data_IF_940059561667
#
_entry.id   IF_940059561667
#
_cell.length_a   1.000
_cell.length_b   1.000
_cell.length_c   1.000
_cell.angle_alpha   90.00
_cell.angle_beta   90.00
_cell.angle_gamma   90.00
#
_symmetry.space_group_name_H-M   'P 1'
#
loop_
_entity.id
_entity.type
_entity.pdbx_description
1 polymer ?
#
# COMPACT_ATOMS: atom_id res chain seq x y z
N UNK A 1 30.73 -25.08 -15.69
CA UNK A 1 29.47 -25.48 -14.96
C UNK A 1 29.10 -24.62 -13.69
N UNK A 2 28.23 -23.39 -13.96
CA UNK A 2 28.16 -22.92 -12.57
C UNK A 2 27.35 -24.30 -11.58
N UNK A 3 28.07 -24.19 -10.49
CA UNK A 3 27.20 -25.31 -9.28
C UNK A 3 25.67 -24.81 -8.90
N UNK A 4 24.61 -25.98 -8.98
CA UNK A 4 23.53 -25.64 -8.39
C UNK A 4 23.32 -24.60 -6.91
N UNK A 5 23.81 -25.21 -6.14
CA UNK A 5 24.38 -24.31 -4.57
C UNK A 5 24.96 -23.31 -5.35
N UNK A 6 25.25 -22.93 -5.79
CA UNK A 6 25.78 -21.57 -6.12
C UNK A 6 24.86 -20.65 -6.64
N UNK A 7 23.94 -21.02 -7.04
CA UNK A 7 22.97 -20.70 -8.10
C UNK A 7 21.83 -20.32 -7.08
N UNK A 8 21.73 -21.29 -5.92
CA UNK A 8 20.72 -20.93 -5.37
C UNK A 8 21.06 -20.13 -4.04
N UNK A 9 22.34 -20.00 -4.01
CA UNK A 9 22.87 -18.71 -2.99
C UNK A 9 22.62 -17.42 -3.21
N UNK A 10 22.80 -17.54 -4.94
CA UNK A 10 22.25 -15.78 -5.16
C UNK A 10 21.04 -15.33 -5.51
N UNK A 11 20.36 -16.49 -5.50
CA UNK A 11 18.87 -16.26 -5.80
C UNK A 11 18.40 -15.67 -4.38
N UNK A 12 18.38 -16.33 -3.28
CA UNK A 12 18.35 -16.28 -2.02
C UNK A 12 18.53 -15.08 -1.50
N UNK A 13 20.19 -14.62 -1.90
CA UNK A 13 20.45 -13.18 -1.46
C UNK A 13 19.76 -12.34 -2.46
N UNK A 14 19.43 -12.72 -3.61
CA UNK A 14 18.56 -11.44 -4.02
C UNK A 14 17.44 -11.27 -3.87
N UNK A 15 16.67 -12.49 -3.17
CA UNK A 15 15.56 -12.19 -2.52
C UNK A 15 15.71 -11.70 -0.84
N UNK A 16 16.57 -11.46 -0.62
CA UNK A 16 16.84 -10.79 0.61
C UNK A 16 17.08 -9.26 0.26
N UNK A 17 17.70 -8.80 -0.69
CA UNK A 17 17.85 -7.58 -1.56
C UNK A 17 16.24 -6.89 -1.95
N UNK A 18 15.68 -7.79 -2.30
CA UNK A 18 14.44 -7.19 -2.42
C UNK A 18 13.79 -7.48 -1.09
N UNK A 19 13.48 -8.09 -0.24
CA UNK A 19 12.95 -8.10 0.81
C UNK A 19 13.14 -6.13 1.60
N UNK A 20 14.92 -5.93 1.53
CA UNK A 20 15.26 -4.88 2.25
C UNK A 20 13.86 -3.44 1.31
N UNK A 21 14.04 -3.83 0.33
CA UNK A 21 13.39 -2.92 -0.54
C UNK A 21 12.11 -2.68 -0.11
N UNK A 22 11.45 -3.61 -0.16
CA UNK A 22 10.13 -3.98 -0.14
C UNK A 22 9.50 -3.54 1.56
N UNK A 23 10.69 -3.45 2.69
CA UNK A 23 9.91 -2.83 4.04
C UNK A 23 10.62 -1.36 4.09
N UNK A 24 11.48 -0.77 3.14
CA UNK A 24 11.54 0.64 2.38
C UNK A 24 10.23 0.98 1.86
N UNK A 25 9.81 0.59 1.02
CA UNK A 25 8.33 0.91 0.66
C UNK A 25 7.38 0.76 1.50
N UNK A 26 6.82 -0.18 2.18
CA UNK A 26 6.55 -0.30 3.62
C UNK A 26 6.52 1.15 4.40
N UNK A 27 7.58 1.18 4.92
CA UNK A 27 7.97 2.42 6.16
C UNK A 27 7.64 3.61 5.07
N UNK A 28 7.88 4.04 3.39
CA UNK A 28 7.15 5.16 2.95
C UNK A 28 5.92 4.94 2.50
N UNK A 29 5.16 3.76 3.26
CA UNK A 29 3.64 3.74 3.18
C UNK A 29 3.09 3.40 1.30
N UNK A 30 3.94 2.97 0.49
CA UNK A 30 4.23 2.82 -1.04
C UNK A 30 3.43 2.03 -0.76
N UNK A 31 2.22 1.31 -1.20
CA UNK A 31 1.74 0.05 -1.45
C UNK A 31 2.29 -0.26 -2.65
N UNK A 32 2.49 0.30 -4.07
CA UNK A 32 2.27 0.17 -5.33
C UNK A 32 3.40 0.24 -5.51
N UNK A 33 4.59 0.49 -5.33
CA UNK A 33 6.02 0.04 -5.55
C UNK A 33 6.10 -1.30 -4.71
N UNK A 34 5.65 -1.37 -3.39
CA UNK A 34 5.71 -3.15 -2.60
C UNK A 34 4.91 -3.47 -3.64
N UNK A 35 3.94 -4.05 -4.11
CA UNK A 35 3.30 -4.84 -5.24
C UNK A 35 4.22 -4.80 -5.89
N UNK A 36 4.55 -3.67 -7.41
CA UNK A 36 5.78 -4.13 -8.04
C UNK A 36 7.07 -4.59 -7.94
N UNK A 37 7.76 -4.56 -6.26
CA UNK A 37 8.47 -5.28 -5.97
C UNK A 37 8.08 -7.07 -6.01
N UNK A 38 7.09 -7.23 -5.34
CA UNK A 38 6.46 -8.91 -4.89
C UNK A 38 6.11 -9.45 -6.43
N UNK A 39 6.20 -8.73 -7.21
CA UNK A 39 5.53 -9.25 -8.61
C UNK A 39 6.97 -9.61 -9.36
N UNK A 40 8.01 -8.25 -9.20
CA UNK A 40 9.70 -8.87 -9.51
C UNK A 40 10.09 -10.23 -9.22
N UNK A 41 10.09 -10.22 -7.45
CA UNK A 41 10.30 -11.32 -7.06
C UNK A 41 9.55 -12.70 -7.53
N UNK A 42 8.59 -13.13 -8.44
CA UNK A 42 7.95 -14.29 -8.73
C UNK A 42 8.64 -15.45 -9.29
N UNK A 43 9.75 -14.39 -10.66
CA UNK A 43 10.59 -15.59 -11.17
C UNK A 43 11.66 -16.26 -10.34
N UNK A 44 11.86 -15.22 -9.09
CA UNK A 44 13.48 -15.46 -8.62
C UNK A 44 12.94 -16.82 -7.41
N UNK A 45 11.81 -16.79 -6.97
CA UNK A 45 11.02 -17.76 -6.16
C UNK A 45 10.62 -18.95 -7.05
N UNK A 46 10.45 -18.75 -7.97
CA UNK A 46 10.01 -19.83 -9.38
C UNK A 46 11.32 -20.75 -9.55
N UNK A 47 12.48 -19.86 -9.44
CA UNK A 47 13.53 -20.13 -9.93
C UNK A 47 13.91 -21.25 -8.74
N UNK A 48 13.98 -20.57 -7.49
CA UNK A 48 14.35 -21.14 -6.09
C UNK A 48 13.89 -22.49 -5.82
N UNK A 49 12.53 -22.40 -6.32
CA UNK A 49 11.57 -24.12 -5.80
C UNK A 49 12.27 -24.93 -6.93
N UNK A 50 12.65 -24.57 -8.41
CA UNK A 50 12.78 -25.57 -9.19
C UNK A 50 14.30 -26.29 -8.77
N UNK A 51 15.50 -25.41 -8.12
CA UNK A 51 16.35 -25.72 -7.44
C UNK A 51 16.72 -25.99 -6.15
N UNK A 52 15.50 -26.48 -5.69
CA UNK A 52 15.44 -26.98 -4.25
C UNK A 52 15.20 -28.23 -4.32
N UNK A 53 14.76 -28.84 -5.43
CA UNK A 53 14.74 -30.60 -5.58
C UNK A 53 15.75 -31.10 -5.70
N UNK A 54 17.20 -30.73 -5.75
CA UNK A 54 18.04 -31.19 -5.17
C UNK A 54 18.66 -31.43 -3.42
N UNK A 55 19.33 -32.08 -2.82
CA UNK A 55 19.74 -31.92 -1.36
C UNK A 55 20.16 -30.77 -1.50
N UNK A 56 19.45 -29.91 -0.66
CA UNK A 56 19.88 -28.64 -0.10
C UNK A 56 20.09 -28.85 1.54
N UNK A 57 22.08 -27.82 1.60
CA UNK A 57 22.54 -27.98 2.74
C UNK A 57 21.35 -27.16 3.78
N UNK A 58 21.89 -27.35 5.05
CA UNK A 58 21.08 -26.89 6.25
C UNK A 58 20.90 -25.32 6.40
N UNK A 59 21.92 -24.95 5.85
CA UNK A 59 21.84 -23.21 5.91
C UNK A 59 21.44 -22.64 4.93
N UNK A 60 21.06 -23.33 4.01
CA UNK A 60 20.40 -23.05 2.97
C UNK A 60 18.84 -23.22 2.74
N UNK A 61 18.59 -24.11 3.91
CA UNK A 61 17.28 -24.42 3.99
C UNK A 61 16.69 -23.42 5.46
N UNK A 62 17.65 -23.12 5.80
CA UNK A 62 17.37 -21.91 7.37
C UNK A 62 17.45 -21.15 6.39
N UNK A 63 17.95 -20.19 5.61
CA UNK A 63 17.76 -19.54 4.85
C UNK A 63 16.59 -19.14 3.89
N UNK A 64 16.28 -19.74 3.77
CA UNK A 64 14.98 -20.24 2.84
C UNK A 64 14.00 -19.75 3.69
N UNK A 65 13.56 -20.57 4.96
CA UNK A 65 12.45 -20.09 5.85
C UNK A 65 12.54 -18.85 6.64
N UNK A 66 13.85 -18.61 6.96
CA UNK A 66 13.49 -17.14 7.49
C UNK A 66 12.72 -16.01 6.24
N UNK A 67 13.48 -16.04 5.25
CA UNK A 67 12.99 -15.53 3.80
C UNK A 67 11.10 -15.75 3.78
N UNK A 68 10.67 -17.00 4.01
CA UNK A 68 9.15 -16.56 4.48
C UNK A 68 8.50 -16.56 5.55
N UNK A 69 9.00 -16.56 6.93
CA UNK A 69 8.85 -15.68 7.81
C UNK A 69 9.11 -14.13 7.55
N UNK A 70 9.91 -13.92 6.76
CA UNK A 70 10.45 -11.87 6.54
C UNK A 70 8.63 -12.00 5.70
N UNK A 71 8.62 -12.52 4.73
CA UNK A 71 7.49 -12.38 3.58
C UNK A 71 6.20 -12.32 4.19
N UNK A 72 5.89 -13.00 5.50
CA UNK A 72 4.68 -13.32 5.85
C UNK A 72 4.32 -11.80 7.11
N UNK A 73 5.57 -11.63 7.53
CA UNK A 73 5.26 -10.57 8.49
C UNK A 73 5.02 -8.98 7.36
N UNK A 74 5.33 -9.21 6.39
CA UNK A 74 5.29 -7.80 5.32
C UNK A 74 4.33 -8.14 4.51
N UNK A 75 3.53 -8.90 4.42
CA UNK A 75 2.45 -9.40 4.17
C UNK A 75 1.38 -8.76 5.46
N UNK A 76 1.67 -9.28 6.34
CA UNK A 76 0.76 -8.38 7.67
C UNK A 76 1.01 -6.82 7.72
N UNK A 77 1.93 -6.62 7.73
CA UNK A 77 2.24 -4.82 7.77
C UNK A 77 1.41 -4.12 6.24
N UNK A 78 1.65 -5.47 5.00
CA UNK A 78 0.95 -4.33 3.82
C UNK A 78 -0.81 -4.63 4.47
N UNK A 79 -1.18 -5.46 4.72
CA UNK A 79 -2.89 -5.45 4.94
C UNK A 79 -3.57 -4.03 6.19
N UNK A 80 -2.49 -4.27 7.39
CA UNK A 80 -2.68 -2.99 7.77
C UNK A 80 -2.38 -1.65 7.31
N UNK A 81 -1.82 -1.53 6.73
CA UNK A 81 -1.87 0.03 5.72
C UNK A 81 -2.79 -0.07 4.85
N UNK A 82 -3.19 -0.96 4.21
CA UNK A 82 -4.40 -0.76 3.15
C UNK A 82 -5.47 -0.20 4.19
N UNK A 83 -5.34 -1.09 5.29
CA UNK A 83 -7.30 -1.39 6.29
C UNK A 83 -6.99 0.76 6.83
N UNK A 84 -5.74 1.04 6.72
CA UNK A 84 -5.74 2.76 7.71
C UNK A 84 -5.97 3.18 6.60
N UNK A 85 -5.77 3.24 5.60
CA UNK A 85 -5.95 3.97 3.91
C UNK A 85 -7.55 3.88 3.50
N UNK A 86 -7.98 2.47 4.17
CA UNK A 86 -9.62 2.96 3.80
C UNK A 86 -10.15 3.37 4.86
N UNK A 87 -10.06 3.13 6.20
CA UNK A 87 -10.60 3.85 6.81
C UNK A 87 -10.83 5.49 7.30
N UNK A 88 -9.11 6.10 6.38
CA UNK A 88 -8.71 7.29 6.07
C UNK A 88 -9.86 7.89 5.13
N UNK A 89 -9.99 7.20 4.00
CA UNK A 89 -11.02 7.65 2.97
C UNK A 89 -12.50 7.59 3.08
N UNK A 90 -12.81 6.41 4.11
CA UNK A 90 -14.36 5.94 4.80
C UNK A 90 -14.45 8.01 5.46
N UNK A 91 -13.26 8.44 6.51
CA UNK A 91 -13.65 9.95 7.19
C UNK A 91 -13.69 10.64 6.02
N UNK A 92 -13.06 10.70 4.77
CA UNK A 92 -12.75 11.98 4.23
C UNK A 92 -14.31 11.74 3.52
N UNK A 93 -14.32 10.58 2.57
CA UNK A 93 -16.12 10.98 2.48
C UNK A 93 -17.45 10.93 3.08
N UNK A 94 -17.34 10.69 4.37
CA UNK A 94 -18.51 11.11 5.67
C UNK A 94 -17.98 12.83 5.68
N UNK A 95 -17.37 13.18 5.50
CA UNK A 95 -16.74 14.68 5.39
C UNK A 95 -17.19 15.74 4.29
N UNK A 96 -16.76 14.42 3.12
CA UNK A 96 -17.36 15.56 2.06
C UNK A 96 -18.54 15.50 2.05
N UNK A 97 -19.39 14.26 2.29
CA UNK A 97 -20.69 14.07 3.03
C UNK A 97 -21.92 15.33 3.74
N UNK A 98 -20.94 15.51 4.69
CA UNK A 98 -21.42 16.89 5.96
C UNK A 98 -21.25 18.10 5.19
N UNK A 99 -19.88 18.18 5.03
CA UNK A 99 -20.06 19.43 3.50
C UNK A 99 -20.85 19.73 2.55
N UNK A 100 -21.70 18.53 1.80
CA UNK A 100 -22.93 19.07 0.97
C UNK A 100 -24.17 18.84 1.62
N UNK A 101 -24.27 18.84 3.08
CA UNK A 101 -25.37 18.47 3.50
C UNK A 101 -25.57 20.62 4.47
N UNK A 102 -24.58 20.80 4.15
CA UNK A 102 -24.02 22.41 4.69
C UNK A 102 -24.14 23.49 3.78
N UNK A 103 -24.52 23.07 2.61
CA UNK A 103 -24.27 23.33 0.91
C UNK A 103 -25.64 24.53 1.04
N UNK A 104 -27.02 23.64 1.38
CA UNK A 104 -27.88 24.59 1.47
C UNK A 104 -28.59 25.97 2.18
N UNK A 105 -27.85 25.38 3.79
CA UNK A 105 -27.46 26.76 4.40
C UNK A 105 -27.06 27.59 4.12
N UNK A 106 -26.26 27.98 3.26
CA UNK A 106 -25.08 29.01 2.80
C UNK A 106 -25.35 29.36 1.62
N UNK A 107 -26.31 28.57 0.85
CA UNK A 107 -26.60 29.31 -0.54
C UNK A 107 -27.89 29.99 -0.53
N UNK A 108 -29.06 29.61 0.53
CA UNK A 108 -30.03 30.35 1.01
C UNK A 108 -30.13 31.58 1.61
N UNK A 109 -29.01 31.41 2.52
CA UNK A 109 -28.81 33.09 3.14
C UNK A 109 -27.75 34.03 2.11
N UNK A 110 -28.05 34.25 0.97
CA UNK A 110 -27.76 34.63 -0.04
C UNK A 110 -28.92 35.32 -0.90
N UNK A 111 -30.33 34.61 -1.38
CA UNK A 111 -31.51 34.87 -1.75
C UNK A 111 -32.11 35.85 -0.47
N UNK A 112 -31.72 36.31 1.03
CA UNK A 112 -32.60 37.06 1.57
C UNK A 112 -32.49 38.66 1.91
N UNK A 113 -31.20 39.11 1.04
CA UNK A 113 -30.76 40.61 1.03
C UNK A 113 -31.06 41.22 -0.05
N UNK A 114 -32.51 41.17 -1.04
CA UNK A 114 -32.78 42.53 -1.92
C UNK A 114 -34.04 42.29 -1.54
N UNK A 115 -34.49 42.84 -0.34
CA UNK A 115 -35.66 43.96 -0.21
C UNK A 115 -35.69 45.17 0.35
N UNK A 116 -34.82 46.05 -0.63
CA UNK A 116 -34.82 47.46 -0.46
C UNK A 116 -36.63 48.06 0.16
N UNK A 117 -37.02 48.60 0.78
CA UNK A 117 -38.43 49.44 0.83
C UNK A 117 -37.91 50.61 0.04
N UNK A 118 -39.38 50.70 -0.96
CA UNK A 118 -39.56 51.25 -1.81
C UNK A 118 -40.11 52.64 -1.16
N UNK A 119 -38.91 53.76 -0.45
CA UNK A 119 -39.68 55.25 -0.16
C UNK A 119 -40.42 55.51 -0.86
N UNK A 120 -42.07 55.48 -0.63
CA UNK A 120 -43.14 56.35 -1.31
C UNK A 120 -42.48 57.80 -0.87
N UNK A 121 -42.41 58.18 -2.54
CA UNK A 121 -42.55 59.91 -2.15
C UNK A 121 -43.60 60.32 -2.02
N UNK A 122 -44.25 60.58 -1.37
CA UNK A 122 -45.60 61.78 -0.97
C UNK A 122 -45.47 62.94 -1.67
N UNK A 123 -46.31 63.88 -2.27
CA UNK A 123 -47.10 64.60 -2.89
C UNK A 123 -46.31 65.74 -1.84
#
# INVERSE_FOLDING_TARGET
>A
MKSPAATLRRLLQSLEELGVREDGALAARDGIAFLALERSAEPLVQRVVTLTAEPVDDVLRTRGQSLVASRSERRVRLMHLLETMRDELGGLDAARDRARALRPAYVASRVHTDTRPAFAACG
#
